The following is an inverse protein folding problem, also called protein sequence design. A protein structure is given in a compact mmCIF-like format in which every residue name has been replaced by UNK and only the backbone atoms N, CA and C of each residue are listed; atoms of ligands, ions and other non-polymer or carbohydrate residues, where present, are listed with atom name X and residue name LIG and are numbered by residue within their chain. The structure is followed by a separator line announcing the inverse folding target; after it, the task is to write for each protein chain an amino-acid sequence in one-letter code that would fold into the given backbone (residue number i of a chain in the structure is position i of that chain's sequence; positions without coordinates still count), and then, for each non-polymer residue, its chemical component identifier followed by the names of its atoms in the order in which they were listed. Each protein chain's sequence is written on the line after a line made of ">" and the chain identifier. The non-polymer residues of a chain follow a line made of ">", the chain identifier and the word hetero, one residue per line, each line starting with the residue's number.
data_IF_818417638893
#
_entry.id   IF_818417638893
#
_cell.length_a   1.000
_cell.length_b   1.000
_cell.length_c   1.000
_cell.angle_alpha   90.00
_cell.angle_beta   90.00
_cell.angle_gamma   90.00
#
_symmetry.space_group_name_H-M   'P 1'
#
loop_
_entity.id
_entity.type
_entity.pdbx_description
1 polymer ?
#
# COMPACT_ATOMS: atom_id res chain seq x y z
N UNK A 1 4.95 15.39 -14.49
CA UNK A 1 5.25 16.51 -14.04
C UNK A 1 6.44 17.23 -12.94
N UNK A 2 6.69 17.98 -12.39
CA UNK A 2 7.43 18.53 -11.29
C UNK A 2 8.28 17.15 -10.97
N UNK A 3 8.35 16.04 -10.27
CA UNK A 3 8.97 15.49 -9.97
C UNK A 3 9.42 14.41 -10.64
N UNK A 4 8.97 13.79 -11.99
CA UNK A 4 9.81 13.67 -13.03
C UNK A 4 10.53 14.12 -13.95
N UNK A 5 10.41 15.53 -13.88
CA UNK A 5 11.29 16.43 -14.93
C UNK A 5 12.75 16.32 -13.92
N UNK A 6 12.56 16.41 -12.46
CA UNK A 6 12.99 16.71 -11.64
C UNK A 6 14.25 15.75 -11.54
N UNK A 7 13.62 14.53 -11.50
CA UNK A 7 14.33 13.32 -11.17
C UNK A 7 14.76 12.89 -12.91
N UNK A 8 14.90 12.87 -13.88
CA UNK A 8 15.00 13.08 -15.12
C UNK A 8 16.34 13.73 -15.47
N UNK A 9 16.33 15.23 -14.23
CA UNK A 9 17.48 16.03 -14.57
C UNK A 9 18.69 15.47 -13.77
N UNK A 10 18.12 15.22 -12.76
CA UNK A 10 19.16 14.89 -10.92
C UNK A 10 19.85 13.07 -11.88
N UNK A 11 19.46 12.54 -12.51
CA UNK A 11 19.76 11.60 -12.62
C UNK A 11 20.88 11.48 -14.16
N UNK A 12 21.18 12.44 -14.48
CA UNK A 12 22.38 12.95 -15.03
C UNK A 12 23.33 12.74 -14.27
N UNK A 13 23.17 12.86 -13.16
CA UNK A 13 25.04 13.35 -12.28
C UNK A 13 24.71 12.63 -10.85
N UNK A 14 24.07 11.65 -10.91
CA UNK A 14 23.79 10.98 -9.74
C UNK A 14 22.64 9.97 -10.05
N UNK A 15 22.73 9.03 -9.29
CA UNK A 15 21.67 7.83 -9.27
C UNK A 15 20.05 8.31 -8.54
N UNK A 16 18.88 8.45 -9.08
CA UNK A 16 17.95 8.58 -8.48
C UNK A 16 16.97 7.40 -8.46
N UNK A 17 16.12 7.20 -7.70
CA UNK A 17 14.39 6.54 -7.54
C UNK A 17 13.51 7.53 -7.37
N UNK A 18 13.00 7.46 -8.47
CA UNK A 18 11.45 8.23 -8.47
C UNK A 18 10.38 7.02 -8.10
N UNK A 19 9.50 7.46 -6.86
CA UNK A 19 8.45 6.41 -6.24
C UNK A 19 7.20 7.92 -6.58
N UNK A 20 6.14 7.09 -7.07
CA UNK A 20 5.25 7.45 -7.40
C UNK A 20 4.53 6.59 -6.70
N UNK A 21 3.87 7.03 -6.10
CA UNK A 21 2.04 6.88 -4.77
C UNK A 21 0.92 7.40 -5.29
N UNK A 22 0.91 7.98 -6.09
CA UNK A 22 -0.45 8.43 -6.81
C UNK A 22 -1.09 6.56 -7.51
N UNK A 23 -1.55 6.12 -6.43
CA UNK A 23 -1.43 4.27 -7.08
C UNK A 23 -2.84 4.10 -7.36
N UNK A 24 -3.71 5.63 -7.55
CA UNK A 24 -4.62 5.10 -8.01
C UNK A 24 -4.69 5.23 -9.68
N UNK A 25 -3.91 6.38 -9.49
CA UNK A 25 -3.68 6.60 -11.19
C UNK A 25 -1.78 6.90 -11.27
N UNK A 26 -1.04 6.10 -11.38
CA UNK A 26 0.15 6.16 -11.51
C UNK A 26 0.27 6.41 -12.78
N UNK A 27 1.89 7.65 -13.27
CA UNK A 27 1.68 8.06 -14.61
C UNK A 27 2.87 8.28 -15.05
N UNK A 28 4.18 8.25 -13.66
CA UNK A 28 5.06 8.80 -13.50
C UNK A 28 5.80 8.04 -14.75
N UNK A 29 5.43 6.26 -15.31
CA UNK A 29 6.24 5.66 -16.50
C UNK A 29 5.86 6.12 -17.46
N UNK A 30 5.01 7.36 -17.83
CA UNK A 30 4.70 7.82 -19.32
C UNK A 30 5.61 8.69 -19.78
N UNK A 31 6.20 9.23 -18.83
CA UNK A 31 7.10 9.89 -19.40
C UNK A 31 8.31 10.03 -19.52
N UNK A 32 9.20 8.65 -18.44
CA UNK A 32 10.42 8.16 -18.45
C UNK A 32 10.70 6.64 -19.14
N UNK A 33 11.39 6.32 -19.93
CA UNK A 33 11.01 5.19 -20.62
C UNK A 33 12.43 4.34 -19.27
N UNK A 34 11.69 3.06 -19.20
CA UNK A 34 12.82 2.35 -18.82
C UNK A 34 12.40 0.65 -19.44
N UNK A 35 13.34 -0.24 -19.06
CA UNK A 35 12.71 -1.97 -18.90
C UNK A 35 12.20 -2.17 -17.49
N UNK A 36 10.84 -2.37 -17.90
CA UNK A 36 10.62 -3.35 -16.17
C UNK A 36 11.38 -4.48 -15.70
N UNK A 37 12.02 -3.84 -14.61
CA UNK A 37 12.76 -5.05 -13.60
C UNK A 37 11.64 -6.14 -12.65
N UNK A 38 10.61 -5.39 -12.60
CA UNK A 38 9.67 -6.26 -11.17
C UNK A 38 8.58 -5.65 -11.84
N UNK A 39 7.46 -6.93 -11.65
CA UNK A 39 6.09 -6.39 -11.95
C UNK A 39 5.66 -7.47 -10.37
N UNK A 40 4.89 -7.58 -9.78
CA UNK A 40 4.30 -8.15 -8.28
C UNK A 40 2.70 -7.67 -7.85
N UNK A 41 2.32 -8.80 -7.95
CA UNK A 41 1.14 -8.87 -7.56
C UNK A 41 1.32 -8.17 -5.99
N UNK A 42 0.31 -7.62 -5.58
CA UNK A 42 0.48 -7.14 -3.81
C UNK A 42 -1.19 -7.74 -3.46
N UNK A 43 -0.55 -8.00 -2.06
CA UNK A 43 -2.12 -7.85 -1.34
C UNK A 43 -2.73 -7.50 0.07
N UNK A 44 -3.50 -7.22 0.57
CA UNK A 44 -3.79 -7.00 2.12
C UNK A 44 -4.59 -8.20 2.58
N UNK A 45 -4.94 -7.79 3.76
CA UNK A 45 -5.44 -9.02 4.77
C UNK A 45 -6.65 -8.41 4.96
N UNK A 46 -7.57 -9.54 4.80
CA UNK A 46 -8.96 -9.54 5.11
C UNK A 46 -9.72 -10.74 5.53
N UNK A 47 -10.79 -10.36 6.84
CA UNK A 47 -11.24 -11.38 7.55
C UNK A 47 -12.25 -12.25 6.48
N UNK A 48 -11.74 -13.28 6.74
CA UNK A 48 -12.73 -14.64 6.25
C UNK A 48 -13.26 -15.63 7.17
N UNK A 49 -14.78 -15.38 6.82
CA UNK A 49 -15.96 -16.30 8.31
C UNK A 49 -15.70 -17.63 7.92
N UNK A 50 -15.63 -18.50 9.43
CA UNK A 50 -16.18 -19.87 9.35
C UNK A 50 -16.88 -20.40 9.79
N UNK A 51 -18.09 -20.37 9.10
CA UNK A 51 -19.56 -20.67 10.07
C UNK A 51 -19.69 -21.80 10.96
N UNK A 52 -18.46 -22.81 10.77
CA UNK A 52 -18.42 -24.41 11.87
C UNK A 52 -17.97 -23.74 13.21
N UNK A 53 -17.21 -22.73 13.59
CA UNK A 53 -16.32 -22.28 14.07
C UNK A 53 -17.74 -20.96 14.95
N UNK A 54 -18.07 -20.43 14.54
CA UNK A 54 -19.24 -19.13 14.87
C UNK A 54 -20.46 -19.75 16.09
N UNK A 55 -20.40 -18.63 17.28
CA UNK A 55 -21.08 -18.95 18.22
C UNK A 55 -21.95 -18.03 17.70
N UNK A 56 -22.00 -16.75 16.81
CA UNK A 56 -22.86 -15.66 16.64
C UNK A 56 -23.02 -14.94 17.78
N UNK A 57 -21.97 -14.79 18.53
CA UNK A 57 -22.31 -13.22 19.68
C UNK A 57 -22.17 -11.76 18.75
N UNK A 58 -21.74 -11.82 17.58
CA UNK A 58 -21.92 -10.18 17.20
C UNK A 58 -20.46 -9.50 17.36
N UNK A 59 -20.07 -9.84 18.31
CA UNK A 59 -18.50 -9.19 18.43
C UNK A 59 -17.67 -8.76 17.36
N UNK A 60 -17.68 -9.62 16.62
CA UNK A 60 -16.94 -8.74 15.55
C UNK A 60 -17.62 -7.72 14.42
N UNK A 61 -18.36 -7.56 15.07
CA UNK A 61 -19.47 -6.47 14.22
C UNK A 61 -19.58 -4.99 15.09
N UNK A 62 -19.55 -5.47 16.29
CA UNK A 62 -19.42 -4.49 17.27
C UNK A 62 -17.44 -4.15 17.59
N UNK A 63 -16.84 -4.63 17.47
CA UNK A 63 -15.33 -4.14 17.45
C UNK A 63 -15.25 -3.56 16.24
N UNK A 64 -15.80 -3.70 15.08
CA UNK A 64 -15.16 -3.06 13.56
C UNK A 64 -15.95 -1.81 13.33
N UNK A 65 -14.39 -0.75 13.87
CA UNK A 65 -15.05 0.61 13.53
C UNK A 65 -15.43 1.24 12.45
N UNK A 66 -15.10 0.21 11.25
CA UNK A 66 -14.91 0.52 9.43
C UNK A 66 -16.63 0.39 9.06
N UNK A 67 -17.15 -0.55 9.81
CA UNK A 67 -18.54 -0.94 9.42
C UNK A 67 -17.91 -1.99 8.40
N UNK A 68 -17.41 -3.03 8.13
CA UNK A 68 -16.77 -4.30 7.33
C UNK A 68 -16.84 -5.21 7.36
N UNK A 69 -18.19 -5.43 8.77
CA UNK A 69 -18.52 -6.38 9.21
C UNK A 69 -19.86 -6.83 9.55
N UNK A 70 -20.91 -7.33 9.12
CA UNK A 70 -22.65 -7.27 9.71
C UNK A 70 -22.34 -8.78 10.00
N UNK A 71 -23.14 -8.88 11.29
CA UNK A 71 -23.64 -10.04 11.97
C UNK A 71 -24.87 -10.20 11.55
N UNK A 72 -25.63 -11.43 10.99
CA UNK A 72 -27.21 -11.11 10.49
C UNK A 72 -27.32 -12.39 11.63
N UNK A 73 -28.89 -13.12 11.43
CA UNK A 73 -29.19 -14.42 11.75
C UNK A 73 -28.34 -15.31 11.78
N UNK A 74 -28.22 -15.59 10.60
CA UNK A 74 -27.82 -16.60 9.92
C UNK A 74 -26.18 -16.82 9.45
N UNK A 75 -25.62 -15.89 10.23
CA UNK A 75 -23.68 -15.46 9.75
C UNK A 75 -23.33 -14.47 9.81
N UNK A 76 -22.11 -14.29 9.23
CA UNK A 76 -21.58 -12.90 8.98
C UNK A 76 -21.42 -12.51 7.50
N UNK A 77 -21.73 -11.63 7.53
CA UNK A 77 -21.31 -10.22 6.19
C UNK A 77 -20.22 -9.91 6.42
N UNK A 78 -19.03 -10.18 5.33
CA UNK A 78 -17.68 -9.56 5.00
C UNK A 78 -17.79 -8.50 4.23
N UNK A 79 -17.52 -7.22 4.42
CA UNK A 79 -17.77 -6.48 3.24
C UNK A 79 -15.73 -5.97 2.90
N UNK A 80 -15.02 -6.91 2.16
CA UNK A 80 -13.45 -6.41 2.18
C UNK A 80 -13.35 -5.33 1.63
N UNK A 81 -14.09 -4.90 1.24
CA UNK A 81 -13.78 -3.03 0.34
C UNK A 81 -13.62 -2.25 1.34
N UNK A 82 -14.24 -2.35 2.48
CA UNK A 82 -14.06 -1.17 3.57
C UNK A 82 -13.69 -1.63 4.59
N UNK A 83 -12.40 -2.72 4.45
CA UNK A 83 -11.67 -3.38 5.62
C UNK A 83 -10.56 -3.10 4.98
N UNK A 84 -9.91 -2.26 6.60
CA UNK A 84 -8.72 -1.85 7.21
C UNK A 84 -7.57 -2.27 7.48
N UNK A 85 -7.49 -3.79 7.38
CA UNK A 85 -6.95 -5.09 8.11
C UNK A 85 -6.33 -4.85 9.51
N UNK A 86 -7.17 -3.92 10.33
CA UNK A 86 -6.81 -3.67 11.75
C UNK A 86 -6.60 -4.99 12.52
N UNK A 87 -7.26 -5.95 11.88
CA UNK A 87 -7.11 -6.97 12.94
C UNK A 87 -8.01 -7.53 14.02
N UNK A 88 -8.68 -6.39 14.46
CA UNK A 88 -9.32 -6.78 15.79
C UNK A 88 -10.70 -7.80 16.07
N UNK A 89 -11.37 -7.71 14.68
CA UNK A 89 -12.16 -8.53 14.45
C UNK A 89 -12.00 -10.52 14.66
N UNK A 90 -10.42 -10.51 14.57
CA UNK A 90 -9.93 -11.87 14.34
C UNK A 90 -9.37 -12.26 16.35
N UNK A 91 -8.78 -11.06 16.18
CA UNK A 91 -8.05 -11.60 17.81
C UNK A 91 -9.52 -11.40 19.02
N UNK A 92 -10.30 -10.35 18.56
CA UNK A 92 -11.24 -10.01 19.47
C UNK A 92 -12.79 -11.47 19.50
N UNK A 93 -12.12 -12.37 18.18
CA UNK A 93 -13.51 -13.51 18.43
C UNK A 93 -13.13 -14.57 19.48
N UNK A 94 -14.16 -14.90 20.34
CA UNK A 94 -14.24 -16.01 21.67
C UNK A 94 -14.16 -17.10 21.03
N UNK A 95 -14.36 -17.55 19.91
CA UNK A 95 -14.70 -18.56 19.23
C UNK A 95 -13.71 -19.12 17.93
N UNK A 96 -12.64 -17.69 17.86
CA UNK A 96 -11.89 -18.46 16.44
C UNK A 96 -12.50 -17.98 15.47
N UNK A 97 -13.83 -17.59 15.00
CA UNK A 97 -14.40 -17.82 13.66
C UNK A 97 -14.08 -17.29 12.46
N UNK A 98 -13.03 -16.00 12.79
CA UNK A 98 -12.79 -15.46 11.62
C UNK A 98 -11.11 -15.48 11.06
N UNK A 99 -10.55 -15.81 10.49
CA UNK A 99 -9.15 -15.67 10.32
C UNK A 99 -8.48 -15.13 9.18
N UNK A 100 -7.45 -14.26 9.04
CA UNK A 100 -6.97 -13.17 7.91
C UNK A 100 -7.10 -13.96 6.54
N UNK A 101 -7.13 -13.41 5.39
CA UNK A 101 -6.94 -14.24 4.16
C UNK A 101 -6.51 -13.06 3.33
N UNK A 102 -5.07 -13.00 2.28
CA UNK A 102 -5.08 -12.78 1.30
C UNK A 102 -5.52 -12.17 0.66
N UNK A 103 -6.21 -10.78 0.12
CA UNK A 103 -7.07 -10.46 -0.95
C UNK A 103 -5.95 -9.64 -2.29
N UNK A 104 -5.65 -10.01 -3.59
CA UNK A 104 -5.08 -9.09 -4.44
C UNK A 104 -5.90 -7.65 -4.37
N UNK A 105 -5.11 -6.69 -3.92
CA UNK A 105 -5.52 -5.16 -4.26
C UNK A 105 -4.27 -4.06 -5.28
N UNK A 106 -3.86 -4.75 -5.90
CA UNK A 106 -2.64 -4.09 -7.00
C UNK A 106 -1.70 -4.57 -7.28
N UNK A 107 -0.83 -3.96 -7.55
CA UNK A 107 1.04 -4.53 -8.35
C UNK A 107 1.60 -3.46 -8.07
N UNK A 108 3.17 -3.74 -7.80
CA UNK A 108 3.91 -3.15 -7.53
C UNK A 108 4.93 -3.16 -8.59
N UNK A 109 5.22 -1.95 -9.74
CA UNK A 109 5.74 -2.16 -10.63
C UNK A 109 7.57 -1.40 -10.41
N UNK A 110 8.26 -1.86 -10.84
CA UNK A 110 9.64 -1.60 -10.72
C UNK A 110 10.39 -1.03 -12.16
N UNK A 111 10.99 -0.08 -12.96
CA UNK A 111 11.39 0.03 -14.42
C UNK A 111 12.83 0.85 -14.03
N UNK A 112 13.87 0.75 -14.96
CA UNK A 112 14.99 1.40 -14.88
C UNK A 112 15.43 1.45 -16.51
N UNK A 113 16.05 2.39 -16.42
CA UNK A 113 16.89 2.58 -17.66
C UNK A 113 18.72 3.15 -17.01
N UNK A 114 19.08 2.50 -15.82
CA UNK A 114 20.28 2.79 -15.24
C UNK A 114 20.63 3.56 -14.44
N UNK A 115 20.49 4.64 -14.59
CA UNK A 115 20.54 5.93 -13.42
C UNK A 115 19.39 6.11 -13.01
N UNK A 116 18.09 6.07 -13.51
CA UNK A 116 17.11 6.63 -13.13
C UNK A 116 15.89 5.22 -12.87
N UNK A 117 15.23 5.12 -11.67
CA UNK A 117 15.08 3.52 -11.24
C UNK A 117 13.17 4.67 -10.65
N UNK A 118 12.45 4.01 -11.41
CA UNK A 118 10.81 4.53 -11.33
C UNK A 118 10.30 3.04 -10.41
N UNK A 119 10.00 3.12 -9.21
CA UNK A 119 8.94 2.45 -8.43
C UNK A 119 7.57 3.17 -8.31
N UNK A 120 6.61 2.40 -8.81
CA UNK A 120 5.08 2.73 -8.65
C UNK A 120 4.43 1.71 -7.89
N UNK A 121 3.07 1.81 -7.56
CA UNK A 121 2.07 1.26 -6.84
C UNK A 121 0.99 1.58 -8.22
N UNK A 122 0.29 0.38 -8.37
CA UNK A 122 -0.99 0.39 -8.74
C UNK A 122 -1.98 -0.33 -8.46
N UNK A 123 -3.14 0.14 -7.83
CA UNK A 123 -4.39 -0.34 -7.55
C UNK A 123 -5.04 -0.80 -8.75
N UNK A 124 -5.63 -2.20 -8.38
CA UNK A 124 -6.78 -2.81 -9.02
C UNK A 124 -8.20 -2.05 -9.01
N UNK A 125 -9.05 -2.46 -10.26
CA UNK A 125 -9.84 -1.28 -10.34
C UNK A 125 -11.20 -1.67 -9.49
N UNK A 126 -12.07 -0.55 -8.48
CA UNK A 126 -12.10 -0.88 -7.57
C UNK A 126 -11.76 -0.61 -6.13
N UNK A 127 -10.57 -1.12 -6.07
CA UNK A 127 -10.16 -1.17 -4.91
C UNK A 127 -10.03 0.16 -3.99
N UNK A 128 -10.40 0.26 -2.96
CA UNK A 128 -10.75 1.50 -2.36
C UNK A 128 -9.25 1.98 -1.28
N UNK A 129 -8.59 1.01 -1.02
CA UNK A 129 -7.83 1.10 0.62
C UNK A 129 -6.17 1.35 -0.69
N UNK A 130 -6.03 2.90 -0.71
CA UNK A 130 -4.71 3.04 -1.37
C UNK A 130 -3.20 2.94 -0.30
N UNK A 131 -3.71 3.62 1.09
CA UNK A 131 -2.77 3.34 1.91
C UNK A 131 -1.61 2.57 2.23
N UNK A 132 -2.33 0.75 2.37
CA UNK A 132 -1.70 -0.71 2.50
C UNK A 132 -0.38 -0.45 0.73
N UNK A 133 -0.81 0.03 -0.03
CA UNK A 133 -0.29 -0.42 -0.99
C UNK A 133 1.05 0.62 -0.97
N UNK A 134 0.56 1.94 -0.68
CA UNK A 134 1.39 2.70 -0.69
C UNK A 134 2.59 2.65 0.64
N UNK A 135 2.37 2.07 1.77
CA UNK A 135 3.29 1.21 2.42
C UNK A 135 4.39 0.07 2.13
N UNK A 136 3.18 -0.28 1.12
CA UNK A 136 4.49 -1.71 0.70
C UNK A 136 5.19 -1.21 -0.43
N UNK A 137 4.83 -0.41 -1.02
CA UNK A 137 5.93 0.05 -2.32
C UNK A 137 6.82 1.22 -2.05
N UNK A 138 6.61 1.72 -0.44
CA UNK A 138 7.67 2.57 0.06
C UNK A 138 8.49 1.42 0.74
N UNK A 139 8.01 0.31 1.41
CA UNK A 139 8.66 -0.87 1.86
C UNK A 139 9.73 -1.37 0.53
N UNK A 140 9.39 -1.62 -0.49
CA UNK A 140 9.89 -2.17 -1.38
C UNK A 140 11.33 -1.26 -1.28
N UNK A 141 11.24 0.22 -1.76
CA UNK A 141 12.25 0.77 -1.82
C UNK A 141 13.27 1.25 -0.92
N UNK A 142 13.24 0.93 0.41
CA UNK A 142 14.29 0.74 1.45
C UNK A 142 14.46 -0.34 1.37
N UNK A 143 13.97 -1.30 1.04
CA UNK A 143 14.77 -2.38 1.01
C UNK A 143 15.91 -2.76 -0.23
N UNK A 144 15.66 -2.25 -1.37
CA UNK A 144 16.05 -2.82 -2.53
C UNK A 144 16.82 -1.90 -2.71
N UNK A 145 16.68 -0.17 -2.00
CA UNK A 145 17.91 0.26 -2.77
C UNK A 145 18.74 1.52 -1.77
N UNK A 146 19.14 0.63 -0.57
CA UNK A 146 19.80 0.80 0.36
C UNK A 146 20.70 1.75 0.05
N UNK A 147 21.24 3.42 1.07
CA UNK A 147 22.38 3.96 1.17
C UNK A 147 22.08 5.25 -0.39
N UNK A 148 23.05 5.27 -0.61
CA UNK A 148 23.48 6.79 -1.69
C UNK A 148 22.36 6.78 -2.72
N UNK A 149 21.44 6.59 -2.88
CA UNK A 149 20.41 7.09 -3.97
C UNK A 149 19.34 8.07 -3.65
N UNK A 150 19.57 8.97 -4.52
CA UNK A 150 18.37 10.19 -4.02
C UNK A 150 16.94 9.68 -4.40
N UNK A 151 16.07 9.85 -3.42
CA UNK A 151 14.83 9.57 -3.50
C UNK A 151 13.56 10.55 -3.96
N UNK A 152 13.69 10.41 -4.97
CA UNK A 152 12.31 11.87 -4.68
C UNK A 152 10.77 10.86 -4.85
N UNK A 153 9.56 11.38 -4.07
CA UNK A 153 8.70 11.25 -3.85
C UNK A 153 7.49 11.78 -4.34
N UNK A 154 6.82 11.28 -5.80
CA UNK A 154 5.45 12.11 -6.27
C UNK A 154 4.12 11.21 -5.51
N UNK A 155 3.84 12.66 -4.70
CA UNK A 155 2.74 11.96 -3.59
C UNK A 155 1.47 12.12 -4.41
N UNK A 156 0.34 11.46 -3.58
CA UNK A 156 -0.63 11.80 -4.54
C UNK A 156 -1.67 13.06 -4.04
N UNK A 157 -2.22 13.61 -4.64
CA UNK A 157 -3.28 15.22 -4.60
C UNK A 157 -3.56 14.84 -3.42
N UNK A 158 -3.89 15.95 -2.61
CA UNK A 158 -5.06 16.16 -1.37
C UNK A 158 -4.31 16.30 -0.43
N UNK A 159 -5.03 16.13 0.99
CA UNK A 159 -4.76 15.85 2.36
C UNK A 159 -4.94 15.02 3.00
N UNK A 160 -5.46 13.52 2.17
CA UNK A 160 -5.94 12.81 3.17
C UNK A 160 -5.15 11.50 3.27
N UNK A 161 -5.42 10.55 4.40
CA UNK A 161 -4.81 9.59 4.58
C UNK A 161 -3.48 8.80 3.49
N UNK A 162 -4.05 8.65 2.33
CA UNK A 162 -2.26 8.21 1.63
C UNK A 162 -1.74 9.52 1.44
N UNK A 163 -1.57 10.80 1.39
CA UNK A 163 -0.45 11.74 1.34
C UNK A 163 0.13 11.80 3.28
N UNK A 164 -0.65 11.28 4.13
CA UNK A 164 0.16 11.27 5.27
C UNK A 164 0.86 10.23 5.12
N UNK A 165 0.14 9.09 4.57
CA UNK A 165 1.23 7.87 4.54
C UNK A 165 2.81 8.05 3.84
N UNK A 166 2.38 8.63 2.47
CA UNK A 166 3.75 8.85 1.95
C UNK A 166 4.72 9.80 2.55
N UNK A 167 4.03 10.77 3.52
CA UNK A 167 4.87 11.93 3.88
C UNK A 167 5.84 10.88 5.39
N UNK A 168 5.41 10.59 6.05
CA UNK A 168 5.43 9.83 7.37
C UNK A 168 6.75 9.28 7.29
N UNK A 169 6.48 8.66 6.17
CA UNK A 169 7.97 7.24 5.97
C UNK A 169 9.15 8.24 5.76
N UNK A 170 9.16 9.07 5.07
CA UNK A 170 9.96 9.99 4.43
C UNK A 170 10.67 10.60 5.37
N UNK A 171 9.70 11.38 6.49
CA UNK A 171 10.27 11.95 7.81
C UNK A 171 11.37 11.21 8.80
N UNK A 172 11.07 10.13 8.24
CA UNK A 172 11.62 8.69 9.43
C UNK A 172 13.03 8.70 8.83
N UNK A 173 13.02 8.33 7.19
CA UNK A 173 14.45 8.49 7.12
C UNK A 173 15.79 9.40 7.50
N UNK A 174 15.72 10.55 7.14
CA UNK A 174 16.12 11.50 7.46
C UNK A 174 16.68 11.52 8.77
N UNK A 175 16.33 10.98 9.67
CA UNK A 175 16.94 10.73 11.27
C UNK A 175 17.86 9.24 11.55
N UNK A 176 18.08 8.43 10.58
CA UNK A 176 18.98 7.37 10.28
C UNK A 176 20.45 8.32 9.44
N UNK A 177 20.94 9.39 9.27
CA UNK A 177 21.74 10.12 8.69
C UNK A 177 22.44 10.74 9.49
N UNK A 178 21.69 11.48 10.60
CA UNK A 178 22.83 12.07 11.64
C UNK A 178 24.14 11.29 12.19
N UNK A 179 25.62 11.98 12.07
CA UNK A 179 26.25 10.98 13.08
C UNK A 179 26.33 11.01 14.12
#
# INVERSE_FOLDING_TARGET
>A
TLATNLAAFLAESTPVVLVDLDVEEPNANLFVRGAVQLEEVRFRLVPEWIDARCDRCGECQRVCNFNSILAVADGVMVFPELCHACHACVELCPSHALTMQPRRMGSLVHQSDGALDIVMGRLDVGELQAVPLIDQTLGYVDSSFPGDRLVIVDAPPGTSCPVVAATRRHASMRRHHRP
#
